data_IF_641194700316
#
_entry.id   IF_641194700316
#
_cell.length_a   1.000
_cell.length_b   1.000
_cell.length_c   1.000
_cell.angle_alpha   90.00
_cell.angle_beta   90.00
_cell.angle_gamma   90.00
#
_symmetry.space_group_name_H-M   'P 1'
#
loop_
_entity.id
_entity.type
_entity.pdbx_description
1 polymer ?
#
# COMPACT_ATOMS: atom_id res chain seq x y z
N UNK A 1 3.67 -0.89 16.70
CA UNK A 1 3.36 -0.95 15.71
C UNK A 1 3.75 -0.26 14.21
N UNK A 2 3.91 -1.16 13.35
CA UNK A 2 4.78 -0.98 11.93
C UNK A 2 3.34 -0.48 11.37
N UNK A 3 4.09 0.83 10.14
CA UNK A 3 3.16 1.02 8.95
C UNK A 3 3.82 0.32 7.23
N UNK A 4 3.08 -0.17 6.88
CA UNK A 4 3.74 -0.19 5.37
C UNK A 4 2.18 0.25 4.47
N UNK A 5 3.15 1.18 3.41
CA UNK A 5 2.15 1.83 2.91
C UNK A 5 2.66 1.88 0.98
N UNK A 6 1.96 0.41 0.42
CA UNK A 6 2.27 0.34 -1.22
C UNK A 6 1.84 1.00 -1.92
N UNK A 7 2.46 1.60 -2.86
CA UNK A 7 1.76 2.08 -3.90
C UNK A 7 1.68 1.14 -5.18
N UNK A 8 1.27 0.57 -5.84
CA UNK A 8 0.98 -0.46 -6.47
C UNK A 8 -0.21 -0.25 -8.00
N UNK A 9 0.75 -0.25 -9.26
CA UNK A 9 -0.05 -0.33 -10.17
C UNK A 9 0.54 -0.52 -11.56
N UNK A 10 0.08 -1.54 -12.60
CA UNK A 10 1.33 -1.67 -13.74
C UNK A 10 0.85 -0.88 -14.70
N UNK A 11 0.23 0.50 -14.83
CA UNK A 11 -0.08 1.61 -15.84
C UNK A 11 1.47 2.43 -15.75
N UNK A 12 1.80 2.84 -16.84
CA UNK A 12 3.54 3.27 -16.39
C UNK A 12 2.36 4.87 -16.79
N UNK A 13 2.82 5.78 -16.14
CA UNK A 13 2.89 7.36 -16.22
C UNK A 13 1.28 7.45 -15.39
N UNK A 14 0.90 6.66 -14.67
CA UNK A 14 -0.36 6.61 -13.55
C UNK A 14 -0.36 8.02 -12.69
N UNK A 15 0.72 8.01 -11.99
CA UNK A 15 1.03 8.87 -10.86
C UNK A 15 1.92 8.76 -9.02
N UNK A 16 2.16 7.14 -9.58
CA UNK A 16 2.26 6.30 -8.33
C UNK A 16 3.26 7.30 -7.59
N UNK A 17 4.65 7.43 -7.99
CA UNK A 17 5.35 8.20 -7.39
C UNK A 17 5.11 9.90 -6.97
N UNK A 18 3.97 10.27 -7.53
CA UNK A 18 3.55 11.67 -7.36
C UNK A 18 2.52 11.24 -5.57
N UNK A 19 1.84 10.67 -5.98
CA UNK A 19 1.09 9.72 -4.68
C UNK A 19 2.33 9.42 -3.13
N UNK A 20 2.79 8.45 -4.16
CA UNK A 20 4.24 8.72 -2.78
C UNK A 20 4.61 9.30 -2.11
N UNK A 21 5.32 10.40 -2.91
CA UNK A 21 5.63 11.51 -2.25
C UNK A 21 4.53 12.50 -1.79
N UNK A 22 3.16 12.04 -2.10
CA UNK A 22 1.77 13.55 -1.28
C UNK A 22 2.18 12.82 0.21
N UNK A 23 2.16 11.27 -0.14
CA UNK A 23 1.91 10.87 1.79
C UNK A 23 3.40 10.64 2.06
N UNK A 24 4.17 10.55 1.60
CA UNK A 24 5.69 10.98 2.37
C UNK A 24 5.34 12.21 3.10
N UNK A 25 4.92 13.13 2.29
CA UNK A 25 5.08 15.26 2.66
C UNK A 25 4.13 15.30 3.91
N UNK A 26 2.74 14.68 3.79
CA UNK A 26 1.75 14.28 4.77
C UNK A 26 2.02 13.53 6.42
N UNK A 27 2.88 12.15 6.05
CA UNK A 27 3.67 11.98 7.02
C UNK A 27 4.69 12.92 7.62
N UNK A 28 6.10 13.42 7.17
CA UNK A 28 6.12 14.24 7.73
C UNK A 28 5.67 15.43 8.59
N UNK A 29 4.82 15.97 7.24
CA UNK A 29 4.01 17.40 8.04
C UNK A 29 3.78 16.71 9.28
N UNK A 30 3.03 15.65 9.54
CA UNK A 30 2.62 15.33 10.87
C UNK A 30 3.27 14.98 11.72
N UNK A 31 5.04 14.98 11.33
CA UNK A 31 6.00 14.24 12.43
C UNK A 31 5.89 12.86 12.78
N UNK A 32 5.85 12.05 11.59
CA UNK A 32 5.95 10.79 11.91
C UNK A 32 6.93 9.91 10.77
N UNK A 33 7.48 9.26 11.76
CA UNK A 33 8.71 8.10 11.29
C UNK A 33 8.32 7.83 10.12
N UNK A 34 9.39 8.11 8.98
CA UNK A 34 9.16 7.66 7.65
C UNK A 34 10.40 6.86 7.04
N UNK A 35 10.21 6.24 6.49
CA UNK A 35 11.40 5.64 5.35
C UNK A 35 10.68 5.66 4.07
N UNK A 36 11.34 6.10 2.70
CA UNK A 36 10.75 6.37 1.91
C UNK A 36 11.54 5.51 0.58
N UNK A 37 10.81 4.39 0.58
CA UNK A 37 11.57 3.30 -0.82
C UNK A 37 11.37 3.78 -2.12
N UNK A 38 12.55 3.68 -3.18
CA UNK A 38 11.72 3.52 -4.68
C UNK A 38 12.37 2.54 -5.06
N UNK A 39 11.91 1.91 -5.59
CA UNK A 39 12.04 -0.01 -6.07
C UNK A 39 12.09 0.27 -8.09
N UNK A 40 11.45 1.62 -8.66
CA UNK A 40 11.40 1.55 -9.78
C UNK A 40 13.33 1.56 -10.69
N UNK A 41 13.44 0.67 -11.44
CA UNK A 41 14.75 0.60 -12.11
C UNK A 41 14.97 1.65 -12.97
N UNK A 42 13.89 1.94 -13.73
CA UNK A 42 13.77 3.06 -14.88
C UNK A 42 13.84 4.41 -14.59
N UNK A 43 13.22 4.32 -14.03
CA UNK A 43 13.16 5.69 -13.46
C UNK A 43 12.47 6.41 -11.84
N UNK A 44 13.38 6.00 -10.73
CA UNK A 44 13.56 6.33 -9.75
C UNK A 44 13.15 8.09 -9.23
N UNK A 45 11.62 8.02 -9.32
CA UNK A 45 11.13 9.31 -9.52
C UNK A 45 11.03 9.91 -7.90
N UNK A 46 10.23 8.97 -7.22
CA UNK A 46 10.87 9.11 -5.28
C UNK A 46 12.16 9.78 -4.92
N UNK A 47 13.21 9.19 -5.20
CA UNK A 47 14.02 9.11 -5.11
C UNK A 47 15.21 10.12 -5.20
N UNK A 48 14.52 10.48 -6.50
CA UNK A 48 15.03 12.38 -7.41
C UNK A 48 14.50 13.36 -6.53
N UNK A 49 13.39 13.05 -5.16
CA UNK A 49 13.38 13.95 -4.34
C UNK A 49 14.84 14.32 -3.03
N UNK A 50 15.65 14.86 -2.89
CA UNK A 50 16.67 14.63 -2.21
C UNK A 50 15.96 14.87 -0.18
N UNK A 51 14.99 15.27 -0.38
CA UNK A 51 14.10 16.44 0.58
C UNK A 51 13.45 14.93 1.00
N UNK A 52 13.25 14.16 0.81
CA UNK A 52 13.24 12.85 1.13
C UNK A 52 13.69 11.68 1.93
N UNK A 53 15.11 11.86 1.53
CA UNK A 53 16.30 11.00 1.99
C UNK A 53 15.67 9.54 1.40
N UNK A 54 15.17 9.34 0.11
CA UNK A 54 14.22 8.01 -0.19
C UNK A 54 15.14 7.23 -0.25
N UNK A 55 15.56 5.68 0.05
CA UNK A 55 16.21 4.70 -0.25
C UNK A 55 15.68 4.24 -1.37
N UNK A 56 16.85 4.29 -2.68
CA UNK A 56 16.53 3.11 -3.77
C UNK A 56 17.43 1.76 -3.66
N UNK A 57 16.30 0.75 -4.22
CA UNK A 57 16.35 -0.73 -4.12
C UNK A 57 15.98 -1.01 -5.35
N UNK A 58 17.31 -1.18 -6.06
CA UNK A 58 17.40 -1.48 -7.87
C UNK A 58 16.55 -2.88 -7.60
N UNK A 59 15.27 -2.86 -8.38
CA UNK A 59 15.01 -4.14 -8.66
C UNK A 59 15.09 -4.91 -9.70
N UNK A 60 16.12 -4.50 -10.28
CA UNK A 60 16.53 -5.71 -11.54
C UNK A 60 18.61 -5.70 -11.70
N UNK A 61 18.40 -6.56 -11.71
CA UNK A 61 19.89 -7.32 -11.68
C UNK A 61 20.52 -7.87 -13.45
N UNK A 62 21.32 -7.73 -14.09
CA UNK A 62 21.75 -7.91 -15.23
C UNK A 62 20.27 -8.54 -16.16
N UNK A 63 19.40 -7.54 -16.20
CA UNK A 63 18.34 -7.68 -17.35
C UNK A 63 17.24 -7.77 -16.54
N UNK A 64 16.82 -8.91 -15.56
CA UNK A 64 16.24 -9.73 -15.09
C UNK A 64 15.36 -9.18 -13.37
N UNK A 65 14.24 -9.23 -13.21
CA UNK A 65 13.89 -8.52 -11.74
C UNK A 65 14.45 -9.28 -10.79
N UNK A 66 15.54 -8.44 -9.89
CA UNK A 66 15.91 -9.64 -8.60
C UNK A 66 15.38 -9.77 -7.37
N UNK A 67 14.60 -10.93 -7.51
CA UNK A 67 13.31 -11.25 -5.95
C UNK A 67 14.15 -10.91 -4.67
N UNK A 68 15.43 -10.79 -4.75
CA UNK A 68 16.33 -10.78 -3.40
C UNK A 68 16.13 -9.18 -2.58
N UNK A 69 16.07 -8.79 -3.68
CA UNK A 69 15.57 -7.00 -3.50
C UNK A 69 14.21 -7.18 -2.60
N UNK A 70 13.17 -7.51 -3.04
CA UNK A 70 12.00 -7.77 -1.92
C UNK A 70 11.96 -8.25 -0.90
N UNK A 71 13.14 -9.72 -0.42
CA UNK A 71 13.54 -9.80 0.40
C UNK A 71 14.29 -8.86 1.44
N UNK A 72 15.05 -8.29 1.10
CA UNK A 72 15.77 -6.79 1.46
C UNK A 72 14.60 -5.87 2.05
N UNK A 73 13.57 -5.57 1.47
CA UNK A 73 12.28 -4.26 1.81
C UNK A 73 11.91 -5.35 3.07
N UNK A 74 11.26 -6.33 3.08
CA UNK A 74 11.07 -7.23 3.88
C UNK A 74 11.35 -7.44 5.13
N UNK A 75 12.64 -7.35 5.11
CA UNK A 75 13.42 -7.91 6.39
C UNK A 75 13.96 -6.67 6.93
N UNK A 76 13.76 -5.47 6.10
CA UNK A 76 14.20 -3.98 6.71
C UNK A 76 12.88 -3.82 7.36
N UNK A 77 11.87 -3.90 7.08
CA UNK A 77 10.42 -3.35 7.74
C UNK A 77 10.37 -4.51 9.30
N UNK A 78 10.86 -5.52 9.18
CA UNK A 78 10.44 -6.72 10.27
C UNK A 78 11.95 -6.32 11.86
N UNK A 79 12.97 -5.77 10.73
CA UNK A 79 13.57 -5.10 11.66
C UNK A 79 13.74 -3.82 12.25
N UNK A 80 12.94 -3.15 11.92
CA UNK A 80 12.32 -1.40 12.33
C UNK A 80 12.05 -1.41 13.31
N UNK A 81 12.47 -0.13 14.15
CA UNK A 81 11.54 0.34 15.28
C UNK A 81 9.99 0.52 14.56
N UNK A 82 9.07 0.64 15.91
CA UNK A 82 7.99 0.87 16.08
C UNK A 82 7.88 1.91 15.67
N UNK A 83 6.11 2.22 15.35
CA UNK A 83 6.00 3.76 14.99
C UNK A 83 6.31 4.38 13.90
N UNK A 84 7.41 3.46 12.36
CA UNK A 84 8.03 4.16 11.48
C UNK A 84 6.95 3.26 10.58
N UNK A 85 6.62 4.55 9.49
CA UNK A 85 5.80 4.65 8.38
C UNK A 85 7.15 4.24 7.26
N UNK A 86 6.59 3.65 6.08
CA UNK A 86 7.43 2.80 4.93
C UNK A 86 6.21 3.19 4.30
N UNK A 87 6.82 4.11 2.84
CA UNK A 87 6.39 4.35 1.69
C UNK A 87 6.88 3.96 0.44
N UNK A 88 6.33 2.70 0.20
CA UNK A 88 7.34 2.25 -0.98
C UNK A 88 6.56 2.24 -2.43
N UNK A 89 7.41 3.47 -3.08
CA UNK A 89 7.15 3.88 -4.41
C UNK A 89 7.75 2.20 -5.26
N UNK A 90 6.73 1.84 -6.63
CA UNK A 90 6.97 0.73 -7.18
C UNK A 90 6.59 1.39 -8.55
N UNK A 91 7.83 0.72 -9.33
CA UNK A 91 7.51 1.41 -11.08
C UNK A 91 6.36 0.46 -11.61
N UNK A 92 6.60 0.54 -12.87
CA UNK A 92 5.00 0.30 -13.44
C UNK A 92 5.53 -1.42 -13.75
N UNK A 93 6.76 -1.03 -14.48
CA UNK A 93 7.80 -2.79 -14.52
C UNK A 93 7.68 -3.67 -13.26
N UNK A 94 7.77 -3.21 -11.84
CA UNK A 94 7.79 -4.00 -10.88
C UNK A 94 6.54 -4.21 -10.06
N UNK A 95 5.60 -3.62 -11.04
CA UNK A 95 3.97 -3.93 -10.62
C UNK A 95 3.85 -5.49 -10.62
N UNK A 96 3.83 -6.28 -11.71
CA UNK A 96 3.46 -8.00 -11.15
C UNK A 96 4.43 -8.69 -10.42
N UNK A 97 6.09 -8.10 -10.74
CA UNK A 97 6.74 -9.43 -9.56
C UNK A 97 6.66 -9.18 -8.12
N UNK A 98 5.98 -7.66 -7.95
CA UNK A 98 6.23 -7.20 -6.48
C UNK A 98 4.63 -8.09 -6.19
N UNK A 99 3.68 -8.39 -7.08
CA UNK A 99 2.19 -8.66 -6.43
C UNK A 99 2.34 -10.38 -6.33
N UNK A 100 3.40 -10.88 -6.88
CA UNK A 100 3.46 -12.73 -7.06
C UNK A 100 4.25 -12.55 -5.83
N UNK A 101 5.54 -11.93 -5.95
CA UNK A 101 6.13 -12.01 -4.41
C UNK A 101 5.62 -12.12 -3.51
N UNK A 102 4.74 -11.07 -2.84
CA UNK A 102 3.75 -10.94 -1.86
C UNK A 102 2.46 -12.20 -1.82
N UNK A 103 1.93 -12.40 -2.77
CA UNK A 103 1.29 -13.70 -3.09
C UNK A 103 1.27 -15.00 -2.24
N UNK A 104 2.97 -15.50 -3.13
CA UNK A 104 3.81 -16.69 -2.92
C UNK A 104 4.49 -16.95 -2.04
N UNK A 105 5.07 -15.94 -1.66
CA UNK A 105 5.53 -16.17 -0.16
C UNK A 105 4.61 -15.40 0.81
N UNK A 106 3.22 -15.11 1.31
CA UNK A 106 2.54 -15.40 1.87
C UNK A 106 2.99 -13.98 2.73
N UNK A 107 3.70 -12.68 1.97
CA UNK A 107 4.01 -11.99 2.90
C UNK A 107 3.06 -11.19 3.85
N UNK A 108 1.95 -10.52 3.27
CA UNK A 108 1.02 -9.95 3.76
C UNK A 108 0.94 -10.40 5.46
N UNK A 109 0.60 -11.65 5.34
CA UNK A 109 0.27 -12.75 6.94
C UNK A 109 1.58 -12.54 7.41
N UNK A 110 2.55 -12.57 7.04
CA UNK A 110 4.36 -12.41 7.84
C UNK A 110 4.07 -11.14 8.57
N UNK A 111 3.81 -9.97 7.62
CA UNK A 111 3.65 -8.85 8.14
C UNK A 111 3.07 -8.44 9.11
N UNK A 112 1.81 -8.95 8.90
CA UNK A 112 0.81 -9.03 10.08
C UNK A 112 1.01 -9.66 11.20
N UNK A 113 1.58 -10.53 11.26
CA UNK A 113 2.04 -11.39 12.43
C UNK A 113 3.04 -11.05 12.79
N UNK A 114 4.01 -9.67 12.82
CA UNK A 114 4.86 -9.24 13.10
C UNK A 114 4.47 -7.84 13.35
N UNK A 115 3.08 -7.77 13.73
CA UNK A 115 2.34 -6.40 13.88
C UNK A 115 3.09 -4.68 13.35
N UNK A 116 2.62 -5.30 11.79
CA UNK A 116 2.41 -4.17 10.65
C UNK A 116 1.20 -4.18 10.36
N UNK A 117 0.87 -2.85 9.88
CA UNK A 117 -0.36 -2.97 9.36
C UNK A 117 -0.05 -2.40 8.12
N UNK A 118 0.00 -3.29 7.39
CA UNK A 118 -0.27 -2.93 5.33
C UNK A 118 -1.38 -2.75 4.79
N UNK A 119 -0.69 -1.18 4.14
CA UNK A 119 -2.13 -0.57 3.03
C UNK A 119 -1.26 -0.70 1.81
N UNK A 120 -2.60 -1.04 1.33
CA UNK A 120 -2.32 -1.11 -0.37
C UNK A 120 -2.64 0.11 -1.03
N UNK A 121 -1.80 1.17 -1.90
CA UNK A 121 -2.67 2.21 -2.75
C UNK A 121 -2.59 1.87 -3.80
N UNK A 122 -3.71 2.13 -4.94
CA UNK A 122 -3.75 2.22 -6.54
C UNK A 122 -3.63 3.52 -7.05
N UNK A 123 -3.47 4.32 -7.97
CA UNK A 123 -4.21 5.24 -8.50
C UNK A 123 -5.08 4.47 -9.68
N UNK A 124 -6.15 5.18 -9.47
CA UNK A 124 -7.59 5.08 -10.16
C UNK A 124 -7.24 5.83 -11.52
N UNK A 125 -6.75 5.95 -12.72
CA UNK A 125 -6.87 6.54 -13.73
C UNK A 125 -8.26 6.27 -14.69
N UNK A 126 -8.34 7.59 -15.53
CA UNK A 126 -9.49 7.40 -16.15
C UNK A 126 -9.20 5.66 -17.01
N UNK A 127 -10.66 4.92 -17.51
CA UNK A 127 -10.28 3.74 -18.47
C UNK A 127 -10.60 2.49 -17.10
N UNK A 128 -11.49 1.66 -17.19
CA UNK A 128 -11.40 -0.11 -16.92
C UNK A 128 -9.87 -0.39 -15.96
N UNK A 129 -9.26 0.59 -14.82
CA UNK A 129 -8.32 -0.45 -14.22
C UNK A 129 -8.69 -0.60 -12.87
N UNK A 130 -9.54 -1.08 -12.77
CA UNK A 130 -9.98 -1.77 -11.21
C UNK A 130 -9.96 -3.01 -11.31
N UNK A 131 -9.43 -3.43 -12.64
CA UNK A 131 -10.02 -4.86 -12.41
C UNK A 131 -8.35 -5.82 -11.98
N UNK A 132 -7.36 -5.44 -12.41
CA UNK A 132 -6.46 -5.86 -11.34
C UNK A 132 -5.57 -5.85 -9.68
N UNK A 133 -6.85 -5.29 -8.86
CA UNK A 133 -6.71 -5.24 -7.75
C UNK A 133 -7.73 -6.58 -7.48
N UNK A 134 -7.97 -7.62 -8.08
CA UNK A 134 -8.94 -8.17 -7.27
C UNK A 134 -8.28 -9.46 -6.82
N UNK A 135 -7.05 -10.00 -7.39
CA UNK A 135 -6.24 -11.18 -6.99
C UNK A 135 -5.86 -11.38 -5.77
N UNK A 136 -5.54 -9.33 -5.39
CA UNK A 136 -4.94 -9.46 -3.90
C UNK A 136 -6.16 -9.74 -2.82
N UNK A 137 -7.00 -11.07 -2.18
CA UNK A 137 -7.55 -10.76 -1.42
C UNK A 137 -6.96 -10.39 -0.15
N UNK A 138 -7.01 -9.01 -0.01
CA UNK A 138 -7.16 -8.60 0.68
C UNK A 138 -7.97 -9.37 1.84
N UNK A 139 -7.56 -10.07 2.82
CA UNK A 139 -8.43 -10.88 4.15
C UNK A 139 -8.10 -9.81 5.35
N UNK A 140 -9.91 -9.03 5.01
CA UNK A 140 -9.36 -8.28 6.13
C UNK A 140 -10.06 -9.12 7.24
N UNK A 141 -9.31 -9.35 8.34
CA UNK A 141 -9.20 -9.89 8.96
C UNK A 141 -8.85 -9.12 10.18
N UNK A 142 -9.89 -8.59 11.16
CA UNK A 142 -9.63 -7.82 12.21
C UNK A 142 -10.08 -6.50 12.32
N UNK A 143 -10.05 -5.74 10.99
CA UNK A 143 -9.93 -4.01 11.04
C UNK A 143 -11.36 -3.67 11.19
N UNK A 144 -12.37 -4.60 11.09
CA UNK A 144 -14.07 -4.56 11.83
C UNK A 144 -14.53 -4.60 13.24
N UNK A 145 -13.50 -5.29 13.69
CA UNK A 145 -13.78 -5.27 15.41
C UNK A 145 -13.54 -4.15 16.28
N UNK A 146 -12.44 -3.32 16.14
CA UNK A 146 -12.31 -2.07 17.01
C UNK A 146 -13.39 -1.02 16.56
N UNK A 147 -14.10 -1.16 15.28
CA UNK A 147 -14.94 0.35 15.52
C UNK A 147 -16.91 -0.33 15.93
N UNK A 148 -16.70 -1.44 16.08
CA UNK A 148 -17.89 -2.69 16.47
C UNK A 148 -18.16 -2.38 17.89
N UNK A 149 -17.33 -1.85 19.01
CA UNK A 149 -17.92 -1.26 20.46
C UNK A 149 -17.90 -0.32 20.37
N UNK A 150 -18.23 0.88 19.94
CA UNK A 150 -18.83 2.34 19.93
C UNK A 150 -20.06 3.02 19.42
N UNK A 151 -20.70 1.75 18.37
CA UNK A 151 -22.12 2.30 17.60
C UNK A 151 -22.94 1.12 18.10
N UNK A 152 -23.57 1.14 19.10
CA UNK A 152 -24.95 0.01 19.29
C UNK A 152 -25.85 -0.05 17.94
N UNK A 153 -26.08 -1.18 17.77
CA UNK A 153 -26.71 -1.82 16.57
C UNK A 153 -28.03 -1.45 16.10
N UNK A 154 -28.37 -0.79 15.17
CA UNK A 154 -29.33 -0.54 14.61
C UNK A 154 -29.75 -1.66 13.36
N UNK A 155 -30.61 -2.26 13.63
CA UNK A 155 -31.12 -3.63 12.75
C UNK A 155 -31.25 -2.95 11.47
N UNK A 156 -30.99 -4.12 10.40
CA UNK A 156 -30.91 -4.18 8.98
C UNK A 156 -32.70 -4.07 8.38
N UNK A 157 -33.52 -4.35 9.38
CA UNK A 157 -34.70 -3.97 8.76
C UNK A 157 -35.31 -2.22 8.99
N UNK A 158 -34.31 -2.01 9.48
CA UNK A 158 -34.46 0.05 10.06
C UNK A 158 -34.43 0.12 9.01
N UNK A 159 -33.37 0.31 8.35
CA UNK A 159 -32.78 0.66 6.76
C UNK A 159 -33.49 0.60 5.52
N UNK A 160 -34.14 -0.60 5.53
CA UNK A 160 -35.19 -1.00 4.10
C UNK A 160 -36.53 0.21 4.54
N UNK A 161 -36.45 0.44 5.76
CA UNK A 161 -38.20 1.11 5.86
C UNK A 161 -37.60 2.94 5.08
N UNK A 162 -36.58 3.18 5.40
CA UNK A 162 -35.76 4.42 5.35
C UNK A 162 -35.97 4.76 3.70
N UNK A 163 -35.69 4.08 3.07
CA UNK A 163 -35.18 4.51 1.74
C UNK A 163 -36.82 3.89 0.68
N UNK A 164 -37.36 3.54 1.55
CA UNK A 164 -38.72 3.60 0.22
C UNK A 164 -39.61 4.35 0.72
N UNK A 165 -39.31 5.65 2.29
CA UNK A 165 -40.19 6.74 2.03
C UNK A 165 -39.39 7.50 1.27
N UNK A 166 -38.27 8.12 0.86
CA UNK A 166 -37.60 9.10 -0.34
C UNK A 166 -37.74 8.89 -1.68
N UNK A 167 -38.69 7.78 -2.11
CA UNK A 167 -39.22 8.00 -3.36
C UNK A 167 -40.59 8.34 -3.64
N UNK A 168 -41.05 9.24 -2.67
CA UNK A 168 -42.85 9.95 -2.24
C UNK A 168 -42.68 11.07 -2.26
N UNK A 169 -41.43 12.38 -2.59
CA UNK A 169 -41.35 13.22 -2.62
C UNK A 169 -40.46 13.57 -3.79
#
# INVERSE_FOLDING_TARGET
>A
MKYVNIVLQGKGGAGKSFVSLCLSEFLRHKERKLIAIDTDPVNPTLHSYKALNCNLIRMMDNGEIDHRSFDQIIEGILEAEEDLHFVIDTGATTFLPMLKYLDENGVLDLLQDNECEVAIHTVVSGEGQLMLLFPVSIRSSKYSQSRKLSSGRMNTQDLLQRTTNLSKI
#
